data_IF_425870555872
#
_entry.id   IF_425870555872
#
_cell.length_a   1.000
_cell.length_b   1.000
_cell.length_c   1.000
_cell.angle_alpha   90.00
_cell.angle_beta   90.00
_cell.angle_gamma   90.00
#
_symmetry.space_group_name_H-M   'P 1'
#
loop_
_entity.id
_entity.type
_entity.pdbx_description
1 polymer ?
#
# COMPACT_ATOMS: atom_id res chain seq x y z
N UNK A 1 -18.07 -37.57 -19.88
CA UNK A 1 -18.24 -36.05 -20.51
C UNK A 1 -16.58 -35.50 -20.35
N UNK A 2 -15.72 -35.08 -19.87
CA UNK A 2 -14.57 -34.46 -20.01
C UNK A 2 -14.89 -32.65 -19.58
N UNK A 3 -16.33 -32.39 -20.01
CA UNK A 3 -16.34 -30.89 -20.37
C UNK A 3 -16.70 -30.65 -18.87
N UNK A 4 -16.53 -29.24 -18.10
CA UNK A 4 -17.33 -28.95 -17.16
C UNK A 4 -17.33 -27.23 -17.12
N UNK A 5 -17.96 -26.35 -16.60
CA UNK A 5 -17.86 -24.73 -16.54
C UNK A 5 -17.04 -24.33 -15.29
N UNK A 6 -16.21 -23.07 -15.17
CA UNK A 6 -15.63 -22.38 -14.14
C UNK A 6 -15.63 -20.89 -14.68
N UNK A 7 -16.62 -20.09 -13.98
CA UNK A 7 -16.62 -19.00 -14.24
C UNK A 7 -17.76 -18.99 -15.40
N UNK A 8 -16.90 -17.92 -16.63
CA UNK A 8 -18.12 -18.12 -17.55
C UNK A 8 -17.32 -18.54 -18.83
N UNK A 9 -16.12 -19.35 -18.51
CA UNK A 9 -15.80 -19.93 -19.52
C UNK A 9 -15.62 -21.99 -19.21
N UNK A 10 -15.63 -22.45 -20.05
CA UNK A 10 -16.09 -23.71 -20.36
C UNK A 10 -14.41 -24.56 -20.52
N UNK A 11 -14.10 -25.89 -19.52
CA UNK A 11 -13.02 -26.17 -19.37
C UNK A 11 -13.24 -27.96 -20.21
N UNK A 12 -12.36 -28.55 -20.55
CA UNK A 12 -12.17 -29.49 -21.07
C UNK A 12 -11.22 -30.85 -20.28
N UNK A 13 -11.81 -31.93 -19.66
CA UNK A 13 -10.06 -32.93 -18.60
C UNK A 13 -10.17 -34.12 -19.48
N UNK A 14 -9.28 -34.19 -19.90
CA UNK A 14 -8.71 -35.91 -20.42
C UNK A 14 -7.64 -36.77 -19.86
N UNK A 15 -8.25 -37.53 -19.62
CA UNK A 15 -6.46 -38.94 -19.26
C UNK A 15 -5.64 -39.04 -20.41
N UNK A 16 -4.58 -38.92 -20.38
CA UNK A 16 -3.43 -39.36 -21.86
C UNK A 16 -2.38 -39.69 -20.30
N UNK A 17 -2.05 -40.79 -20.78
CA UNK A 17 -0.34 -41.66 -20.33
C UNK A 17 -0.64 -41.47 -19.05
N UNK A 18 -2.24 -41.98 -18.20
CA UNK A 18 -2.17 -41.91 -16.75
C UNK A 18 -2.52 -40.91 -16.06
N UNK A 19 -2.30 -39.68 -16.89
CA UNK A 19 -2.27 -38.45 -15.80
C UNK A 19 -3.37 -37.92 -16.41
N UNK A 20 -4.35 -36.98 -15.83
CA UNK A 20 -5.32 -35.82 -16.29
C UNK A 20 -4.64 -35.04 -16.46
N UNK A 21 -5.18 -34.19 -17.57
CA UNK A 21 -4.97 -33.14 -18.36
C UNK A 21 -6.52 -32.26 -18.21
N UNK A 22 -5.95 -30.73 -18.16
CA UNK A 22 -6.95 -30.01 -18.26
C UNK A 22 -6.59 -28.63 -18.76
N UNK A 23 -7.96 -28.05 -19.64
CA UNK A 23 -7.15 -27.81 -20.89
C UNK A 23 -8.58 -26.53 -20.60
N UNK A 24 -8.42 -24.90 -21.00
CA UNK A 24 -9.55 -23.97 -21.47
C UNK A 24 -9.94 -23.85 -22.70
N UNK A 25 -11.56 -23.98 -22.80
CA UNK A 25 -11.69 -24.45 -24.72
C UNK A 25 -11.95 -22.80 -24.44
N UNK A 26 -11.82 -21.83 -23.87
CA UNK A 26 -11.87 -20.35 -24.40
C UNK A 26 -13.11 -19.74 -24.73
N UNK A 27 -13.67 -20.48 -24.42
CA UNK A 27 -15.57 -20.27 -25.34
C UNK A 27 -16.78 -20.30 -23.57
N UNK A 28 -17.36 -19.45 -24.02
CA UNK A 28 -18.61 -19.33 -23.24
C UNK A 28 -19.52 -20.37 -23.74
N UNK A 29 -19.91 -20.34 -24.95
CA UNK A 29 -20.46 -21.74 -25.47
C UNK A 29 -20.31 -23.51 -25.19
N UNK A 30 -20.94 -23.95 -24.65
CA UNK A 30 -20.97 -25.30 -24.81
C UNK A 30 -21.02 -26.11 -26.19
N UNK A 31 -21.19 -25.79 -27.25
CA UNK A 31 -20.98 -26.33 -28.66
C UNK A 31 -19.52 -26.33 -28.91
N UNK A 32 -19.63 -24.87 -29.11
CA UNK A 32 -18.07 -24.68 -29.30
C UNK A 32 -16.67 -25.09 -28.14
N UNK A 33 -17.16 -25.57 -27.06
CA UNK A 33 -16.49 -26.25 -26.12
C UNK A 33 -16.23 -27.63 -26.28
N UNK A 34 -17.24 -28.23 -27.04
CA UNK A 34 -17.21 -29.26 -27.20
C UNK A 34 -16.64 -29.68 -28.60
N UNK A 35 -16.50 -28.74 -29.62
CA UNK A 35 -15.81 -29.00 -30.96
C UNK A 35 -14.33 -28.76 -30.17
N UNK A 36 -13.92 -27.65 -29.50
CA UNK A 36 -12.54 -28.21 -29.20
C UNK A 36 -12.41 -28.96 -28.33
N UNK A 37 -13.21 -29.53 -27.56
CA UNK A 37 -13.07 -31.00 -26.65
C UNK A 37 -12.39 -32.12 -27.37
N UNK A 38 -13.27 -32.49 -28.65
CA UNK A 38 -13.27 -33.33 -30.06
C UNK A 38 -11.67 -33.02 -30.59
N UNK A 39 -11.06 -31.74 -30.67
CA UNK A 39 -10.28 -31.51 -31.64
C UNK A 39 -8.86 -32.05 -30.48
N UNK A 40 -8.66 -31.68 -29.83
CA UNK A 40 -8.10 -32.01 -28.17
C UNK A 40 -8.03 -33.57 -28.08
N UNK A 41 -8.81 -34.28 -28.38
CA UNK A 41 -9.23 -35.97 -28.35
C UNK A 41 -8.07 -36.29 -29.34
N UNK A 42 -8.48 -35.78 -30.57
CA UNK A 42 -7.68 -36.51 -32.01
C UNK A 42 -6.86 -35.79 -32.27
N UNK A 43 -5.84 -34.49 -31.33
CA UNK A 43 -4.56 -34.22 -31.76
C UNK A 43 -3.70 -35.32 -30.72
N UNK A 44 -4.24 -35.86 -29.35
CA UNK A 44 -3.60 -36.78 -28.23
C UNK A 44 -3.57 -38.53 -28.96
N UNK A 45 -4.60 -38.36 -29.39
CA UNK A 45 -5.18 -39.69 -30.29
C UNK A 45 -3.79 -39.96 -31.60
N UNK A 46 -3.14 -38.50 -32.51
CA UNK A 46 -2.49 -38.82 -33.43
C UNK A 46 -1.21 -38.56 -33.30
N UNK A 47 -0.74 -38.42 -31.58
CA UNK A 47 0.85 -38.08 -31.10
C UNK A 47 1.39 -36.84 -31.52
N UNK A 48 0.00 -35.86 -31.97
CA UNK A 48 0.87 -34.51 -32.66
C UNK A 48 0.99 -33.45 -31.46
N UNK A 49 0.40 -33.27 -30.62
CA UNK A 49 0.13 -32.65 -28.98
C UNK A 49 1.35 -32.64 -28.17
N UNK A 50 2.26 -32.16 -28.35
CA UNK A 50 3.06 -31.38 -27.23
C UNK A 50 1.78 -30.99 -25.95
N UNK A 51 1.66 -31.83 -25.35
CA UNK A 51 0.68 -31.58 -24.27
C UNK A 51 1.40 -30.36 -23.19
N UNK A 52 0.90 -29.11 -23.61
CA UNK A 52 2.11 -28.20 -22.98
C UNK A 52 0.33 -28.44 -21.41
N UNK A 53 1.55 -28.29 -20.30
CA UNK A 53 0.76 -28.56 -19.06
C UNK A 53 -0.07 -26.72 -18.75
N UNK A 54 -0.93 -26.55 -19.03
CA UNK A 54 -1.65 -25.47 -18.87
C UNK A 54 -2.06 -25.95 -16.97
N UNK A 55 -0.96 -25.53 -16.42
CA UNK A 55 -1.77 -25.16 -15.18
C UNK A 55 -3.22 -24.11 -14.68
N UNK A 56 -3.95 -24.90 -14.28
CA UNK A 56 -4.72 -24.07 -13.90
C UNK A 56 -4.82 -22.98 -12.76
N UNK A 57 -5.00 -21.59 -12.80
CA UNK A 57 -4.76 -20.74 -12.13
C UNK A 57 -3.25 -20.53 -11.99
N UNK A 58 -2.99 -19.41 -13.19
CA UNK A 58 -2.17 -18.34 -13.24
C UNK A 58 -2.68 -17.07 -13.85
N UNK A 59 -3.05 -16.29 -12.73
CA UNK A 59 -3.72 -14.67 -13.14
C UNK A 59 -3.18 -14.17 -14.16
N UNK A 60 -2.98 -13.72 -15.34
CA UNK A 60 -2.23 -13.21 -16.36
C UNK A 60 -1.23 -11.99 -15.25
N UNK A 61 -0.49 -13.07 -15.22
CA UNK A 61 1.15 -12.44 -13.98
C UNK A 61 1.09 -10.68 -13.91
N UNK A 62 0.73 -9.63 -12.94
CA UNK A 62 0.66 -8.56 -13.51
C UNK A 62 2.63 -8.26 -14.19
N UNK A 63 2.50 -7.69 -15.08
CA UNK A 63 4.02 -7.34 -15.69
C UNK A 63 4.54 -5.95 -14.89
N UNK A 64 3.14 -5.17 -13.70
CA UNK A 64 3.83 -4.27 -13.43
C UNK A 64 4.96 -4.36 -12.29
N UNK A 65 5.71 -3.46 -12.30
CA UNK A 65 7.01 -2.94 -11.44
C UNK A 65 6.08 -2.50 -10.67
N UNK A 66 7.11 -2.28 -8.99
CA UNK A 66 7.04 -1.49 -8.26
C UNK A 66 6.52 0.13 -8.18
N UNK A 67 7.26 0.45 -9.04
CA UNK A 67 7.43 2.15 -9.49
C UNK A 67 6.49 2.40 -10.24
N UNK A 68 6.23 1.61 -11.77
CA UNK A 68 5.12 1.63 -12.31
C UNK A 68 3.57 1.75 -11.24
N UNK A 69 3.63 0.42 -10.73
CA UNK A 69 2.54 0.39 -9.96
C UNK A 69 2.35 1.70 -8.67
N UNK A 70 3.13 2.12 -8.73
CA UNK A 70 3.29 3.17 -7.37
C UNK A 70 2.93 4.47 -7.90
N UNK A 71 3.36 4.74 -9.27
CA UNK A 71 3.10 6.28 -9.50
C UNK A 71 2.03 6.07 -10.49
N UNK A 72 1.51 4.98 -11.19
CA UNK A 72 0.63 5.24 -12.12
C UNK A 72 -0.89 5.04 -11.48
N UNK A 73 -0.77 4.31 -10.16
CA UNK A 73 -1.67 3.95 -9.69
C UNK A 73 -1.96 4.59 -8.33
N UNK A 74 -1.26 4.08 -7.61
CA UNK A 74 -1.44 3.76 -6.21
C UNK A 74 -1.09 5.98 -5.47
N UNK A 75 -0.47 6.26 -6.72
CA UNK A 75 0.34 8.28 -6.43
C UNK A 75 -1.33 8.69 -6.70
N UNK A 76 -1.44 8.24 -7.78
CA UNK A 76 -2.78 9.19 -8.21
C UNK A 76 -4.27 9.05 -7.39
N UNK A 77 -4.55 7.90 -6.94
CA UNK A 77 -5.71 7.95 -5.90
C UNK A 77 -5.12 8.37 -4.54
N UNK A 78 -3.70 8.41 -4.23
CA UNK A 78 -3.53 9.00 -2.67
C UNK A 78 -3.68 10.76 -2.98
N UNK A 79 -3.91 11.26 -4.29
CA UNK A 79 -3.60 12.96 -5.00
C UNK A 79 -4.83 13.06 -4.47
N UNK A 80 -5.03 14.40 -3.90
CA UNK A 80 -6.62 14.92 -3.28
C UNK A 80 -7.17 14.10 -2.26
N UNK A 81 -6.88 12.35 -2.23
CA UNK A 81 -7.75 12.04 -1.12
C UNK A 81 -6.65 12.30 0.01
N UNK A 82 -5.74 12.23 0.31
CA UNK A 82 -4.64 12.29 1.71
C UNK A 82 -4.12 13.52 1.38
N UNK A 83 -3.89 13.83 3.11
CA UNK A 83 -3.26 15.19 3.49
C UNK A 83 -1.85 14.93 3.45
N UNK A 84 -1.21 13.42 3.22
CA UNK A 84 0.29 13.18 3.09
C UNK A 84 0.94 12.81 1.72
N UNK A 85 -0.17 13.26 0.84
CA UNK A 85 0.23 13.04 -0.77
C UNK A 85 1.82 13.23 -0.96
N UNK A 86 2.72 14.48 -0.47
CA UNK A 86 3.45 14.95 -0.80
C UNK A 86 4.38 14.52 -0.81
N UNK A 87 4.35 14.06 0.68
CA UNK A 87 5.46 13.10 1.36
C UNK A 87 5.30 11.73 0.81
N UNK A 88 4.51 11.04 0.19
CA UNK A 88 4.32 9.79 -0.89
C UNK A 88 4.85 10.03 -1.62
N UNK A 89 4.79 11.75 -2.22
CA UNK A 89 5.79 11.39 -3.57
C UNK A 89 6.93 11.27 -3.72
N UNK A 90 8.03 11.83 -2.42
CA UNK A 90 9.30 11.84 -2.10
C UNK A 90 9.63 10.28 -1.73
N UNK A 91 8.90 9.52 -1.01
CA UNK A 91 9.48 8.34 -0.88
C UNK A 91 9.92 7.43 -2.19
N UNK A 92 8.84 7.76 -3.00
CA UNK A 92 9.23 6.60 -4.40
C UNK A 92 10.94 7.35 -4.64
N UNK A 93 10.93 8.61 -4.97
CA UNK A 93 12.29 8.73 -4.76
C UNK A 93 13.57 8.20 -3.90
N UNK A 94 13.28 8.41 -2.58
CA UNK A 94 14.35 7.69 -1.41
C UNK A 94 14.14 6.06 -1.56
N UNK A 95 13.54 5.42 -2.48
CA UNK A 95 13.73 3.85 -2.34
C UNK A 95 14.43 3.64 -3.09
N UNK A 96 14.88 2.19 -3.07
CA UNK A 96 16.18 1.96 -3.59
C UNK A 96 15.71 1.59 -5.48
N UNK A 97 16.71 1.83 -6.36
CA UNK A 97 16.70 1.45 -7.88
C UNK A 97 16.62 -0.09 -7.58
N UNK A 98 17.01 -1.10 -7.05
CA UNK A 98 16.72 -2.27 -7.73
C UNK A 98 15.00 -2.80 -7.31
N UNK A 99 14.56 -2.01 -6.12
CA UNK A 99 13.47 -2.51 -5.28
C UNK A 99 11.83 -1.95 -6.53
N UNK A 100 12.51 -1.02 -6.80
CA UNK A 100 11.42 0.14 -7.73
C UNK A 100 11.57 -0.90 -9.54
N UNK A 101 12.47 -1.57 -9.33
CA UNK A 101 12.37 -2.23 -11.26
C UNK A 101 11.76 -4.10 -10.38
N UNK A 102 11.64 -3.87 -9.21
CA UNK A 102 10.97 -5.43 -9.00
C UNK A 102 9.55 -5.52 -9.61
N UNK A 103 8.99 -6.63 -9.40
CA UNK A 103 7.68 -6.73 -10.47
C UNK A 103 6.99 -7.34 -8.98
N UNK A 104 5.56 -6.57 -8.53
CA UNK A 104 4.82 -6.69 -7.79
C UNK A 104 4.87 -8.29 -7.12
N UNK A 105 4.99 -9.08 -7.76
CA UNK A 105 4.96 -10.72 -7.80
C UNK A 105 6.42 -11.37 -7.19
N UNK A 106 7.24 -10.71 -7.24
CA UNK A 106 8.61 -10.81 -7.10
C UNK A 106 8.75 -10.54 -5.22
N UNK A 107 8.32 -8.98 -5.21
CA UNK A 107 7.96 -8.88 -3.73
C UNK A 107 7.81 -9.48 -2.65
N UNK A 108 8.96 -9.96 -1.98
CA UNK A 108 7.97 -11.22 -0.70
C UNK A 108 8.72 -10.67 0.96
N UNK A 109 8.93 -11.18 1.76
CA UNK A 109 8.96 -10.45 3.00
C UNK A 109 10.37 -10.11 3.16
N UNK A 110 11.61 -11.29 2.46
CA UNK A 110 13.34 -10.66 2.34
C UNK A 110 13.38 -9.32 1.55
N UNK A 111 12.75 -8.95 0.46
CA UNK A 111 12.70 -7.76 -0.35
C UNK A 111 12.58 -6.25 0.84
N UNK A 112 11.58 -6.82 1.68
CA UNK A 112 10.77 -5.24 2.55
C UNK A 112 12.35 -5.52 3.41
N UNK A 113 12.72 -6.53 4.25
CA UNK A 113 13.67 -6.13 5.26
C UNK A 113 15.28 -5.76 4.58
N UNK A 114 15.04 -6.39 3.08
CA UNK A 114 16.63 -5.81 2.55
C UNK A 114 16.38 -4.10 2.22
N UNK A 115 14.83 -3.52 2.54
CA UNK A 115 14.62 -2.42 2.06
C UNK A 115 14.85 -1.77 3.84
N UNK A 116 14.46 -2.16 4.15
CA UNK A 116 15.00 -1.32 6.29
C UNK A 116 16.07 -1.72 6.32
N UNK A 117 16.85 -2.70 5.88
CA UNK A 117 18.54 -2.45 6.10
C UNK A 117 18.90 -1.60 5.22
N UNK A 118 18.76 -1.18 3.93
CA UNK A 118 19.14 -0.12 3.19
C UNK A 118 18.81 1.15 3.92
N UNK A 119 17.87 2.16 4.42
CA UNK A 119 17.50 2.99 5.02
C UNK A 119 18.10 2.83 6.30
N UNK A 120 18.88 1.71 7.08
CA UNK A 120 18.96 1.46 8.23
C UNK A 120 20.73 1.86 8.38
N UNK A 121 21.42 1.32 7.27
CA UNK A 121 22.44 1.74 6.51
C UNK A 121 22.74 3.22 6.04
N UNK A 122 21.47 3.92 5.52
CA UNK A 122 21.38 5.14 5.78
C UNK A 122 21.46 6.13 7.00
N UNK A 123 21.60 5.54 7.92
CA UNK A 123 21.46 6.32 9.35
C UNK A 123 20.16 6.90 9.42
N UNK A 124 18.86 6.42 8.21
CA UNK A 124 17.61 6.69 8.87
C UNK A 124 16.82 6.30 10.25
N UNK A 125 16.35 7.44 10.97
CA UNK A 125 15.73 6.82 12.13
C UNK A 125 14.81 5.58 12.11
N UNK A 126 14.40 4.82 13.11
CA UNK A 126 13.76 3.75 13.46
C UNK A 126 12.26 4.82 12.61
N UNK A 127 12.08 4.96 13.07
CA UNK A 127 11.07 6.16 13.07
C UNK A 127 10.39 5.73 11.65
N UNK A 128 11.74 6.38 11.10
CA UNK A 128 11.53 6.87 9.18
C UNK A 128 11.61 5.60 8.67
N UNK A 129 12.06 4.69 8.79
CA UNK A 129 12.44 3.16 8.50
C UNK A 129 11.20 2.73 8.40
N UNK A 130 10.30 2.49 9.84
CA UNK A 130 9.00 2.47 10.04
C UNK A 130 8.06 2.53 9.29
N UNK A 131 8.13 4.31 8.99
CA UNK A 131 7.11 4.90 8.03
C UNK A 131 7.07 4.38 6.74
N UNK A 132 8.51 4.13 6.20
CA UNK A 132 8.45 3.70 4.60
C UNK A 132 8.12 2.45 4.30
N UNK A 133 8.16 1.45 5.65
CA UNK A 133 7.27 0.58 5.75
C UNK A 133 5.85 0.04 5.36
N UNK A 134 5.31 1.05 6.67
CA UNK A 134 3.91 1.27 6.09
C UNK A 134 3.34 1.72 4.76
N UNK A 135 4.63 2.88 4.08
CA UNK A 135 3.78 2.87 2.70
C UNK A 135 3.86 1.98 2.51
N UNK A 136 4.56 1.57 1.96
CA UNK A 136 4.98 -0.04 0.99
C UNK A 136 3.51 -0.93 1.34
N UNK A 137 3.19 -1.46 2.92
CA UNK A 137 2.44 -2.08 3.26
C UNK A 137 0.89 -1.16 2.50
N UNK A 138 0.52 -0.14 2.70
CA UNK A 138 -0.45 0.65 2.55
C UNK A 138 -0.68 0.86 1.16
N UNK A 139 0.79 0.74 -0.07
CA UNK A 139 0.43 0.25 -1.45
C UNK A 139 -0.26 -1.19 -1.84
N UNK A 140 0.32 -2.01 -1.04
CA UNK A 140 0.15 -3.40 -1.64
C UNK A 140 -1.43 -3.95 -0.97
N UNK A 141 -1.90 -2.86 -0.11
CA UNK A 141 -2.93 -3.62 0.73
C UNK A 141 -3.97 -2.37 -0.37
N UNK A 142 -3.63 -1.47 -0.68
CA UNK A 142 -4.51 -0.81 -2.23
C UNK A 142 -4.36 -1.91 -3.69
N UNK A 143 -3.43 -2.46 -3.68
CA UNK A 143 -3.47 -3.10 -5.03
C UNK A 143 -3.99 -4.18 -4.99
N UNK A 144 -3.80 -5.29 -3.38
CA UNK A 144 -4.84 -6.55 -3.45
C UNK A 144 -6.52 -5.94 -3.57
N UNK A 145 -7.24 -4.83 -3.12
CA UNK A 145 -8.13 -4.91 -3.03
C UNK A 145 -9.10 -3.93 -4.88
N UNK A 146 -7.60 -3.91 -5.56
CA UNK A 146 -7.64 -3.76 -6.87
C UNK A 146 -7.45 -4.58 -7.57
N UNK A 147 -7.30 -5.69 -7.11
CA UNK A 147 -7.17 -7.23 -7.17
C UNK A 147 -5.54 -7.53 -8.51
N UNK A 148 -4.80 -5.99 -8.55
CA UNK A 148 -3.31 -6.46 -9.00
C UNK A 148 -2.20 -7.35 -8.18
N UNK A 149 -2.72 -7.46 -6.95
CA UNK A 149 -2.18 -8.91 -6.31
C UNK A 149 -2.84 -9.49 -5.79
N UNK A 150 -2.46 -10.82 -5.36
CA UNK A 150 -3.10 -12.01 -4.48
C UNK A 150 -2.85 -11.45 -2.73
N UNK A 151 -4.36 -12.36 -2.02
CA UNK A 151 -4.62 -11.89 -1.22
C UNK A 151 -3.11 -12.63 0.05
N UNK A 152 -2.62 -13.92 -0.43
CA UNK A 152 -1.54 -14.54 -0.44
C UNK A 152 -0.30 -13.72 -0.51
N UNK A 153 -0.09 -12.66 -1.04
CA UNK A 153 0.65 -12.21 -0.98
C UNK A 153 1.19 -11.28 -0.09
N UNK A 154 -0.10 -10.62 -0.23
CA UNK A 154 -0.64 -8.85 0.62
C UNK A 154 -0.50 -9.97 2.19
N UNK A 155 -0.90 -11.11 2.38
CA UNK A 155 -0.63 -11.74 3.97
C UNK A 155 1.12 -12.18 3.68
N UNK A 156 2.07 -11.74 3.11
CA UNK A 156 3.23 -11.98 3.45
C UNK A 156 3.95 -10.96 3.65
N UNK A 157 3.49 -9.80 2.76
CA UNK A 157 3.84 -8.86 3.19
C UNK A 157 3.69 -7.93 4.29
N UNK A 158 2.55 -8.86 4.81
CA UNK A 158 1.70 -8.13 6.71
C UNK A 158 2.97 -8.33 7.54
N UNK A 159 3.22 -10.20 6.97
CA UNK A 159 4.14 -10.28 8.61
C UNK A 159 5.39 -9.82 8.42
N UNK A 160 5.97 -9.05 7.90
CA UNK A 160 7.17 -8.21 8.06
C UNK A 160 7.27 -7.21 9.03
N UNK A 161 8.07 -7.79 10.01
CA UNK A 161 7.44 -6.39 11.28
C UNK A 161 8.30 -5.40 11.31
N UNK A 162 7.32 -4.34 11.91
CA UNK A 162 8.36 -3.08 12.15
C UNK A 162 9.94 -2.97 13.05
N UNK A 163 11.04 -2.24 12.60
CA UNK A 163 12.01 -2.12 13.53
C UNK A 163 11.51 -2.04 15.23
N UNK A 164 11.75 -2.09 16.23
CA UNK A 164 11.96 -2.28 17.34
C UNK A 164 12.82 -0.83 17.84
N UNK A 165 13.03 0.06 19.18
CA UNK A 165 13.50 0.85 19.74
C UNK A 165 13.27 2.16 19.19
N UNK A 166 12.09 2.66 18.25
CA UNK A 166 11.38 3.63 18.25
C UNK A 166 11.70 4.25 19.26
N UNK A 167 12.69 5.53 19.73
CA UNK A 167 12.46 6.54 21.09
C UNK A 167 11.45 7.67 20.49
N UNK A 168 9.74 7.54 21.29
CA UNK A 168 9.32 8.86 21.31
C UNK A 168 9.76 9.42 21.86
N UNK A 169 10.50 9.93 22.17
CA UNK A 169 10.47 10.95 23.42
C UNK A 169 10.08 12.16 23.19
N UNK A 170 8.80 12.03 23.75
CA UNK A 170 7.79 13.07 24.28
C UNK A 170 8.52 13.72 25.97
N UNK A 171 9.03 14.75 25.44
CA UNK A 171 9.51 15.69 25.92
C UNK A 171 8.38 16.74 26.45
N UNK A 172 8.55 17.45 27.72
CA UNK A 172 8.08 18.95 28.06
C UNK A 172 8.47 19.96 28.56
N UNK A 173 8.56 21.34 28.12
CA UNK A 173 9.05 22.18 28.59
C UNK A 173 8.98 22.28 30.37
N UNK A 174 10.07 22.26 30.69
CA UNK A 174 9.90 22.98 32.76
C UNK A 174 9.75 24.03 32.95
N UNK A 175 8.94 24.14 33.77
CA UNK A 175 8.45 25.87 34.29
C UNK A 175 9.42 27.15 33.89
N UNK A 176 10.77 26.73 34.18
CA UNK A 176 11.71 27.62 33.85
C UNK A 176 11.85 27.47 32.49
N UNK A 177 11.82 26.73 31.58
CA UNK A 177 11.87 26.97 30.29
C UNK A 177 10.96 27.32 29.47
N UNK A 178 9.88 27.72 29.97
CA UNK A 178 8.97 28.19 29.74
C UNK A 178 8.61 29.44 29.88
N UNK A 179 9.43 29.83 31.14
CA UNK A 179 9.67 31.90 31.54
C UNK A 179 10.79 32.05 30.53
N UNK A 180 11.92 31.22 30.18
CA UNK A 180 12.73 31.44 29.34
C UNK A 180 12.51 31.65 27.86
N UNK A 181 11.13 30.99 27.73
CA UNK A 181 10.80 31.04 26.04
C UNK A 181 10.30 32.03 25.78
N UNK A 182 9.29 32.30 26.97
CA UNK A 182 8.57 33.52 26.99
C UNK A 182 9.24 35.30 27.23
N UNK A 183 10.04 35.02 27.83
CA UNK A 183 10.95 36.25 28.11
C UNK A 183 11.72 36.40 27.00
N UNK A 184 11.86 35.67 25.80
CA UNK A 184 13.12 35.57 24.71
C UNK A 184 12.18 35.83 23.37
N UNK A 185 10.66 36.00 23.81
CA UNK A 185 9.92 35.85 22.28
C UNK A 185 9.87 37.13 21.76
N UNK A 186 9.79 36.77 20.73
CA UNK A 186 9.40 37.97 19.65
C UNK A 186 7.97 38.40 19.72
N UNK A 187 7.46 39.74 19.60
CA UNK A 187 6.38 40.36 19.94
C UNK A 187 5.16 39.77 19.08
N UNK A 188 5.82 39.76 17.79
CA UNK A 188 5.01 38.74 17.17
C UNK A 188 4.16 37.16 16.79
N UNK A 189 5.29 36.63 17.94
CA UNK A 189 5.10 35.39 18.44
C UNK A 189 4.37 35.10 19.41
N UNK A 190 5.44 35.66 20.00
CA UNK A 190 4.48 35.88 21.74
C UNK A 190 3.29 35.29 21.76
N UNK A 191 2.35 36.09 21.23
CA UNK A 191 0.52 35.84 21.41
C UNK A 191 0.29 33.96 20.86
N UNK A 192 0.90 33.81 20.03
CA UNK A 192 0.89 32.20 19.57
C UNK A 192 1.55 31.31 20.40
N UNK A 193 2.37 31.62 21.35
CA UNK A 193 3.58 30.95 22.24
C UNK A 193 2.30 30.57 23.24
N UNK A 194 1.91 32.05 23.92
CA UNK A 194 1.40 31.96 25.30
C UNK A 194 0.09 31.11 24.60
N UNK A 195 -0.61 31.32 23.49
CA UNK A 195 -2.07 30.43 23.26
C UNK A 195 -1.46 29.00 23.31
N UNK A 196 -0.55 28.53 22.44
CA UNK A 196 0.34 26.98 23.08
C UNK A 196 -0.12 26.56 23.43
N UNK A 197 0.71 27.26 24.80
CA UNK A 197 1.06 26.79 26.03
C UNK A 197 -0.21 26.70 27.01
N UNK A 198 -1.43 27.98 27.03
CA UNK A 198 -2.52 27.62 27.83
C UNK A 198 -3.33 27.28 27.27
N UNK A 199 -3.69 26.40 25.74
CA UNK A 199 -4.90 25.77 25.10
C UNK A 199 -4.47 24.47 24.97
N UNK A 200 -3.03 24.27 24.55
CA UNK A 200 -2.77 22.93 24.18
C UNK A 200 -3.44 22.62 22.59
N UNK A 201 -3.30 23.41 21.58
CA UNK A 201 -3.66 23.69 20.52
C UNK A 201 -2.77 23.28 20.14
N UNK A 202 -3.05 22.52 18.41
CA UNK A 202 -2.02 22.23 17.77
C UNK A 202 -1.39 23.68 17.09
N UNK A 203 -0.18 23.82 16.46
CA UNK A 203 0.24 25.11 15.75
C UNK A 203 -0.74 25.01 14.69
N UNK A 204 -0.99 24.38 13.87
CA UNK A 204 -1.97 24.73 12.67
C UNK A 204 -3.37 24.96 13.05
N UNK A 205 -3.40 24.60 14.02
CA UNK A 205 -4.96 25.22 14.55
C UNK A 205 -5.08 26.73 14.80
N UNK A 206 -3.87 26.77 15.76
CA UNK A 206 -3.73 28.48 16.15
C UNK A 206 -3.11 29.45 15.20
N UNK A 207 -2.53 29.29 14.08
CA UNK A 207 -2.21 29.47 12.81
C UNK A 207 -3.17 29.84 12.12
N UNK A 208 -4.19 28.70 12.07
CA UNK A 208 -5.56 29.45 11.46
C UNK A 208 -6.75 29.81 12.04
N UNK A 209 -6.42 30.82 13.20
CA UNK A 209 -7.71 30.85 14.07
C UNK A 209 -8.44 32.26 13.50
N UNK A 210 -9.49 31.88 13.21
CA UNK A 210 -9.89 33.76 13.30
C UNK A 210 -10.63 34.50 14.36
N UNK A 211 -11.17 35.58 14.33
CA UNK A 211 -11.78 36.54 15.75
C UNK A 211 -13.05 35.78 15.70
N UNK A 212 -14.05 35.57 14.60
CA UNK A 212 -15.79 34.50 14.42
C UNK A 212 -14.73 33.55 15.39
N UNK A 213 -13.60 32.84 15.33
CA UNK A 213 -14.00 31.33 16.12
C UNK A 213 -13.74 32.10 17.29
N UNK A 214 -13.44 32.94 17.97
CA UNK A 214 -13.32 33.16 19.63
C UNK A 214 -14.60 34.13 20.30
N UNK A 215 -14.96 33.19 21.16
CA UNK A 215 -16.39 33.99 22.33
C UNK A 215 -16.05 34.29 23.40
N UNK A 216 -15.49 35.51 23.28
CA UNK A 216 -15.03 36.66 24.31
C UNK A 216 -16.12 36.70 25.35
N UNK A 217 -17.24 36.30 25.23
CA UNK A 217 -18.29 36.34 25.99
C UNK A 217 -18.44 35.11 27.09
N UNK A 218 -18.24 34.37 26.57
CA UNK A 218 -18.06 32.36 27.69
C UNK A 218 -16.66 32.32 27.40
N UNK A 219 -15.74 32.79 26.72
CA UNK A 219 -13.96 32.29 27.29
C UNK A 219 -13.48 31.02 25.90
N UNK A 220 -14.67 30.74 25.05
CA UNK A 220 -14.03 29.87 24.31
C UNK A 220 -13.07 29.56 22.76
N UNK A 221 -12.79 29.22 22.52
CA UNK A 221 -12.44 28.87 21.25
C UNK A 221 -12.97 27.72 20.23
N UNK A 222 -13.27 27.98 19.24
CA UNK A 222 -14.60 27.22 18.33
C UNK A 222 -13.16 26.59 17.49
N UNK A 223 -13.47 25.49 17.16
CA UNK A 223 -12.39 24.77 16.26
C UNK A 223 -13.35 24.28 14.78
N UNK A 224 -13.43 24.69 13.72
CA UNK A 224 -14.28 24.56 12.74
C UNK A 224 -13.99 23.44 11.62
N UNK A 225 -12.36 22.49 11.98
CA UNK A 225 -12.01 21.15 10.82
C UNK A 225 -10.86 21.48 11.49
N UNK A 226 -10.95 20.02 12.32
CA UNK A 226 -9.47 18.93 13.32
C UNK A 226 -8.89 18.33 12.19
N UNK A 227 -7.79 17.37 12.59
CA UNK A 227 -7.29 16.56 11.19
C UNK A 227 -7.48 15.32 12.73
N UNK A 228 -9.16 14.77 12.18
CA UNK A 228 -9.42 13.84 13.85
C UNK A 228 -7.80 12.36 14.06
N UNK A 229 -8.13 12.40 15.08
CA UNK A 229 -7.16 11.09 15.64
C UNK A 229 -7.97 10.71 15.81
N UNK A 230 -8.59 9.80 15.08
CA UNK A 230 -9.81 8.01 15.93
C UNK A 230 -8.98 7.60 17.06
N UNK A 231 -9.04 7.58 18.37
CA UNK A 231 -8.83 7.01 19.36
C UNK A 231 -8.71 5.59 18.89
#
# INVERSE_FOLDING_TARGET
>A
MGLFKRGNVWWASVMHNGKQHRFSCKTLDKTEAQAVYAKILLELKQGKARVKESKPNEPEKPELTYAEFYEQHYLKWCKGRQSYYASKKYFLKVLPEWFKKLRLDEIKTRELELVQNHFMELNCSIATCNRYLSIIKASFTKAEEWGIVSEQQLRAIRKVKPLKGESSRLRFLTEEEIEKLISNCDKEIYPIVVTALNTGMRKGEILNLKWDNIDFRTGFIYLEKTKKRLS
#
